data_IF_809511032572
#
_entry.id   IF_809511032572
#
_cell.length_a   1.000
_cell.length_b   1.000
_cell.length_c   1.000
_cell.angle_alpha   90.00
_cell.angle_beta   90.00
_cell.angle_gamma   90.00
#
_symmetry.space_group_name_H-M   'P 1'
#
loop_
_entity.id
_entity.type
_entity.pdbx_description
1 polymer ?
#
# COMPACT_ATOMS: atom_id res chain seq x y z
N UNK A 1 16.27 7.62 8.40
CA UNK A 1 16.24 7.54 7.12
C UNK A 1 15.40 8.68 6.75
N UNK A 2 14.56 9.39 7.25
CA UNK A 2 13.79 10.31 7.48
C UNK A 2 14.33 11.73 6.82
N UNK A 3 15.41 11.82 7.51
CA UNK A 3 16.15 13.06 7.48
C UNK A 3 17.05 13.25 5.76
N UNK A 4 17.07 11.89 5.51
CA UNK A 4 17.83 12.05 4.10
C UNK A 4 16.68 12.23 3.14
N UNK A 5 15.29 12.88 3.79
CA UNK A 5 14.34 13.22 2.31
C UNK A 5 15.01 14.00 1.54
N UNK A 6 15.51 14.62 0.50
CA UNK A 6 15.99 15.09 -0.16
C UNK A 6 14.67 16.04 -0.38
N UNK A 7 14.73 16.95 -0.75
CA UNK A 7 14.30 18.15 -1.95
C UNK A 7 13.23 17.64 -2.94
N UNK A 8 14.03 16.85 -3.56
CA UNK A 8 13.15 15.89 -4.32
C UNK A 8 12.20 15.19 -4.49
N UNK A 9 12.16 14.59 -3.60
CA UNK A 9 10.88 13.74 -3.08
C UNK A 9 9.58 14.46 -2.70
N UNK A 10 8.66 14.40 -3.07
CA UNK A 10 7.40 14.80 -2.28
C UNK A 10 6.13 14.00 -1.34
N UNK A 11 6.79 12.99 -1.44
CA UNK A 11 5.86 11.40 -1.02
C UNK A 11 6.54 10.54 -0.96
N UNK A 12 6.54 8.90 -0.30
CA UNK A 12 7.00 8.04 -0.23
C UNK A 12 6.51 7.07 0.90
N UNK A 13 7.22 5.32 0.62
CA UNK A 13 6.65 4.97 1.89
C UNK A 13 7.65 3.68 2.22
N UNK A 14 7.63 3.13 3.52
CA UNK A 14 8.09 1.54 3.71
C UNK A 14 8.49 0.88 2.94
N UNK A 15 9.11 -0.08 3.49
CA UNK A 15 8.91 -1.67 3.13
C UNK A 15 8.17 -2.12 4.52
N UNK A 16 7.41 -3.44 4.28
CA UNK A 16 6.66 -3.73 5.45
C UNK A 16 7.82 -5.04 5.94
N UNK A 17 7.52 -5.45 7.22
CA UNK A 17 8.05 -6.92 8.01
C UNK A 17 6.81 -7.32 8.38
N UNK A 18 6.39 -8.68 8.11
CA UNK A 18 5.71 -9.40 8.77
C UNK A 18 5.48 -10.23 10.70
N UNK A 19 6.52 -9.88 11.00
CA UNK A 19 7.52 -10.13 11.92
C UNK A 19 7.14 -11.51 12.32
N UNK A 20 7.20 -12.35 11.19
CA UNK A 20 7.14 -13.98 11.36
C UNK A 20 8.07 -14.93 10.62
N UNK A 21 8.21 -15.66 11.34
CA UNK A 21 9.67 -16.70 11.21
C UNK A 21 8.96 -17.89 10.56
N UNK A 22 7.97 -18.29 9.75
CA UNK A 22 7.31 -18.98 8.92
C UNK A 22 7.05 -18.40 7.24
N UNK A 23 7.70 -19.80 6.83
CA UNK A 23 8.37 -19.33 5.19
C UNK A 23 7.30 -18.74 4.45
N UNK A 24 5.93 -19.02 5.02
CA UNK A 24 4.84 -18.42 3.78
C UNK A 24 4.44 -17.43 3.98
N UNK A 25 4.56 -16.86 5.09
CA UNK A 25 4.61 -14.90 5.72
C UNK A 25 5.72 -14.33 5.21
N UNK A 26 6.67 -15.10 5.14
CA UNK A 26 8.26 -14.31 4.64
C UNK A 26 8.23 -14.43 3.30
N UNK A 27 8.11 -15.19 2.52
CA UNK A 27 7.74 -15.01 0.86
C UNK A 27 6.50 -14.11 1.19
N UNK A 28 5.02 -13.61 1.58
CA UNK A 28 4.35 -13.03 1.27
C UNK A 28 4.60 -11.47 1.18
N UNK A 29 5.71 -11.12 2.45
CA UNK A 29 6.22 -10.06 2.68
C UNK A 29 7.17 -9.77 1.24
N UNK A 30 7.96 -10.50 0.60
CA UNK A 30 8.78 -10.45 -0.03
C UNK A 30 7.79 -10.11 -1.10
N UNK A 31 7.02 -10.53 -1.74
CA UNK A 31 6.27 -10.50 -2.74
C UNK A 31 5.57 -9.17 -2.49
N UNK A 32 4.87 -8.75 -1.14
CA UNK A 32 4.46 -7.05 -1.14
C UNK A 32 5.46 -6.60 -1.29
N UNK A 33 6.80 -6.09 -0.75
CA UNK A 33 7.45 -5.38 -1.31
C UNK A 33 7.96 -5.23 -2.50
N UNK A 34 8.05 -6.48 -3.14
CA UNK A 34 8.98 -6.11 -4.09
C UNK A 34 7.74 -5.70 -5.58
N UNK A 35 6.38 -5.99 -5.05
CA UNK A 35 5.23 -5.26 -6.04
C UNK A 35 5.12 -3.91 -5.61
N UNK A 36 5.44 -3.41 -4.12
CA UNK A 36 5.52 -1.84 -4.02
C UNK A 36 6.72 -1.29 -4.74
N UNK A 37 7.71 -2.05 -4.91
CA UNK A 37 8.69 -1.20 -5.51
C UNK A 37 8.95 -1.07 -7.02
N UNK A 38 8.16 -2.31 -7.32
CA UNK A 38 8.13 -2.55 -9.03
C UNK A 38 7.00 -1.30 -9.22
N UNK A 39 5.47 -1.22 -9.20
CA UNK A 39 4.64 -0.42 -9.33
C UNK A 39 4.39 0.70 -8.55
N UNK A 40 5.56 1.13 -7.76
CA UNK A 40 5.68 2.41 -7.17
C UNK A 40 4.06 2.84 -6.48
N UNK A 41 3.48 1.86 -5.77
CA UNK A 41 2.64 1.92 -4.68
C UNK A 41 2.44 1.58 -3.52
N UNK A 42 2.11 1.58 -2.70
CA UNK A 42 1.90 1.57 -1.10
C UNK A 42 0.88 0.55 -0.71
N UNK A 43 0.39 -0.06 0.36
CA UNK A 43 -0.73 0.11 0.76
C UNK A 43 -0.37 0.90 2.37
N UNK A 44 -1.88 0.94 3.20
CA UNK A 44 -1.66 1.90 4.05
C UNK A 44 -1.15 1.41 5.37
N UNK A 45 -0.59 0.11 5.30
CA UNK A 45 0.05 -0.56 6.14
C UNK A 45 1.91 -0.47 6.14
N UNK A 46 2.04 0.21 5.30
CA UNK A 46 3.32 0.57 4.08
C UNK A 46 3.73 1.88 5.05
N UNK A 47 2.46 2.41 5.67
CA UNK A 47 3.27 4.06 6.30
C UNK A 47 3.03 5.14 5.31
N UNK A 48 2.54 5.26 4.43
CA UNK A 48 3.07 6.21 3.63
C UNK A 48 2.63 7.91 4.05
N UNK A 49 3.84 8.52 3.34
CA UNK A 49 4.03 10.05 4.15
C UNK A 49 4.05 10.26 2.79
N UNK A 50 3.57 11.96 2.86
CA UNK A 50 3.08 12.78 1.87
C UNK A 50 3.27 14.41 2.43
N UNK A 51 4.66 15.23 1.59
CA UNK A 51 4.65 16.36 2.21
C UNK A 51 3.14 17.33 1.61
N UNK A 52 2.80 17.93 2.99
CA UNK A 52 1.75 18.62 3.45
C UNK A 52 1.24 19.52 2.36
N UNK A 53 2.44 20.48 1.68
CA UNK A 53 2.05 21.41 -0.02
C UNK A 53 1.13 20.46 -0.97
N UNK A 54 1.90 19.18 -1.00
CA UNK A 54 1.17 18.39 -1.89
C UNK A 54 0.03 17.61 -1.22
N UNK A 55 -0.47 17.22 -0.14
CA UNK A 55 -1.52 16.52 0.27
C UNK A 55 -2.29 17.77 0.34
N UNK A 56 -2.54 18.86 0.33
CA UNK A 56 -3.57 19.92 0.20
C UNK A 56 -3.78 20.19 -1.31
N UNK A 57 -2.38 19.96 -1.99
CA UNK A 57 -2.95 20.29 -3.76
C UNK A 57 -3.54 18.97 -4.27
N UNK A 58 -3.51 18.36 -4.17
CA UNK A 58 -3.96 16.90 -4.61
C UNK A 58 -5.41 16.69 -3.92
N UNK A 59 -6.18 17.42 -3.12
CA UNK A 59 -8.19 17.93 -2.01
C UNK A 59 -7.48 16.15 -0.88
N UNK A 60 -6.43 15.77 -0.60
CA UNK A 60 -6.53 14.71 0.86
C UNK A 60 -6.17 13.30 -0.18
N UNK A 61 -6.71 12.49 1.08
CA UNK A 61 -7.10 11.29 0.37
C UNK A 61 -8.75 11.37 -0.29
N UNK A 62 -8.88 10.07 -1.47
CA UNK A 62 -10.27 10.15 -2.35
C UNK A 62 -11.16 9.89 -0.82
N UNK A 63 -12.18 10.36 -1.02
CA UNK A 63 -13.51 9.90 -0.56
C UNK A 63 -14.79 9.11 -1.08
N UNK A 64 -13.52 7.87 -0.96
CA UNK A 64 -13.68 6.42 -1.20
C UNK A 64 -13.91 5.39 0.03
N UNK A 65 -14.47 4.43 0.43
CA UNK A 65 -14.71 3.79 1.49
C UNK A 65 -13.64 2.70 1.46
N UNK A 66 -12.76 2.12 0.78
CA UNK A 66 -11.83 0.78 0.30
C UNK A 66 -10.96 1.13 -1.15
N UNK A 67 -9.51 0.57 -0.27
CA UNK A 67 -8.57 1.15 -1.17
C UNK A 67 -8.24 2.74 -1.94
N UNK A 68 -8.38 3.40 -0.75
CA UNK A 68 -7.95 4.74 -0.75
C UNK A 68 -6.47 5.20 -0.67
N UNK A 69 -6.03 4.23 -0.04
CA UNK A 69 -4.53 4.26 -0.16
C UNK A 69 -3.94 3.67 -1.46
N UNK A 70 -4.73 3.07 -2.26
CA UNK A 70 -4.04 2.73 -3.83
C UNK A 70 -4.33 4.06 -4.56
N UNK A 71 -5.78 4.52 -4.17
CA UNK A 71 -5.87 5.43 -5.04
C UNK A 71 -4.70 6.62 -5.09
N UNK A 72 -4.62 7.14 -3.97
CA UNK A 72 -3.70 8.43 -3.56
C UNK A 72 -2.54 7.92 -3.74
N UNK A 73 -1.97 6.81 -4.34
CA UNK A 73 -0.83 5.92 -4.13
C UNK A 73 -0.87 6.16 -5.85
N UNK A 74 -1.95 6.43 -6.92
CA UNK A 74 -2.26 6.61 -8.47
C UNK A 74 -1.91 7.69 -8.48
N UNK A 75 -2.42 8.71 -7.78
CA UNK A 75 -2.54 10.11 -7.77
C UNK A 75 -1.29 10.55 -7.97
N UNK A 76 -0.64 10.73 -7.02
CA UNK A 76 1.04 10.87 -6.27
C UNK A 76 2.07 10.28 -7.43
N UNK A 77 1.41 9.22 -8.03
CA UNK A 77 2.35 8.57 -8.82
C UNK A 77 2.90 9.22 -9.95
N UNK A 78 1.48 10.11 -10.68
CA UNK A 78 1.27 11.19 -11.80
C UNK A 78 2.47 12.34 -11.73
N UNK A 79 2.13 12.60 -10.57
CA UNK A 79 3.07 13.84 -10.07
C UNK A 79 4.67 13.90 -9.73
N UNK A 80 4.64 12.86 -8.83
CA UNK A 80 6.29 12.21 -8.80
C UNK A 80 6.33 10.65 -8.54
N UNK A 81 7.67 10.16 -8.79
CA UNK A 81 8.03 9.07 -8.13
C UNK A 81 8.17 8.85 -6.86
N UNK A 82 7.98 7.70 -6.00
CA UNK A 82 7.81 7.82 -4.65
C UNK A 82 9.23 7.72 -3.70
N UNK A 83 9.72 8.11 -2.77
CA UNK A 83 10.82 7.58 -2.19
C UNK A 83 10.73 6.24 -1.02
N UNK A 84 11.32 5.38 -1.51
CA UNK A 84 11.51 4.03 -1.18
C UNK A 84 11.91 3.73 0.31
N UNK A 85 11.75 3.90 1.62
CA UNK A 85 12.52 3.69 2.71
C UNK A 85 12.32 2.21 2.63
N UNK A 86 14.10 1.84 2.56
CA UNK A 86 14.31 0.22 2.93
C UNK A 86 14.31 0.27 4.01
N UNK A 87 14.30 0.48 5.15
CA UNK A 87 13.63 0.47 6.49
C UNK A 87 12.42 -0.12 7.11
N UNK A 88 12.23 -1.35 7.16
CA UNK A 88 10.59 -2.49 7.53
C UNK A 88 10.25 -1.74 8.64
N UNK A 89 8.69 -1.52 8.34
CA UNK A 89 7.39 -0.85 9.66
C UNK A 89 6.90 -2.56 9.76
N UNK A 90 6.92 -3.11 11.33
CA UNK A 90 6.55 -4.47 11.38
C UNK A 90 4.79 -3.91 11.48
N UNK A 91 4.37 -5.14 10.72
CA UNK A 91 2.72 -4.78 10.39
C UNK A 91 2.07 -6.16 11.04
N UNK A 92 0.57 -6.25 11.68
CA UNK A 92 0.29 -7.22 12.35
C UNK A 92 -0.31 -8.13 11.24
N UNK A 93 0.34 -9.76 10.72
CA UNK A 93 -0.30 -10.61 10.27
C UNK A 93 -1.41 -11.40 11.13
N UNK A 94 -2.49 -10.89 11.56
CA UNK A 94 -3.45 -11.13 12.91
C UNK A 94 -4.36 -11.51 11.39
N UNK A 95 -4.99 -10.81 10.46
CA UNK A 95 -5.71 -10.58 9.19
C UNK A 95 -5.06 -11.88 8.37
N UNK A 96 -4.27 -12.14 7.98
CA UNK A 96 -3.55 -13.36 7.67
C UNK A 96 -3.82 -14.39 8.34
N UNK A 97 -3.64 -14.83 9.50
CA UNK A 97 -4.24 -16.00 10.29
C UNK A 97 -5.74 -15.97 10.08
N UNK A 98 -6.48 -14.92 10.61
CA UNK A 98 -7.85 -15.47 11.04
C UNK A 98 -8.68 -15.68 9.67
N UNK A 99 -8.60 -15.21 8.91
CA UNK A 99 -9.22 -15.47 7.34
C UNK A 99 -8.57 -16.62 6.20
N UNK A 100 -7.41 -17.06 6.78
CA UNK A 100 -6.98 -18.00 6.35
C UNK A 100 -5.99 -17.15 5.29
N UNK A 101 -4.92 -18.05 5.12
CA UNK A 101 -3.59 -17.29 4.41
C UNK A 101 -4.31 -17.37 2.49
N UNK A 102 -4.27 -18.39 2.12
CA UNK A 102 -4.96 -18.50 0.58
C UNK A 102 -5.86 -17.66 0.21
N UNK A 103 -7.24 -17.49 1.29
CA UNK A 103 -8.52 -17.25 0.95
C UNK A 103 -8.00 -15.69 1.05
N UNK A 104 -7.30 -14.79 1.64
CA UNK A 104 -6.93 -13.61 2.38
C UNK A 104 -6.22 -13.17 0.90
N UNK A 105 -4.92 -14.13 0.23
CA UNK A 105 -4.52 -13.49 -0.78
C UNK A 105 -5.49 -13.42 -2.31
N UNK A 106 -6.53 -14.34 -2.20
CA UNK A 106 -7.01 -14.44 -3.21
C UNK A 106 -7.78 -13.43 -3.37
N UNK A 107 -8.33 -13.04 -2.59
CA UNK A 107 -9.98 -11.89 -2.22
C UNK A 107 -8.68 -10.47 -2.25
N UNK A 108 -7.91 -10.29 -1.77
CA UNK A 108 -7.02 -8.85 -1.87
C UNK A 108 -6.93 -8.89 -3.59
N UNK A 109 -6.38 -9.87 -4.44
CA UNK A 109 -5.77 -10.53 -5.79
C UNK A 109 -7.01 -10.00 -6.27
N UNK A 110 -8.31 -10.52 -5.94
CA UNK A 110 -9.48 -10.34 -6.85
C UNK A 110 -9.66 -8.79 -6.60
N UNK A 111 -10.28 -8.12 -5.61
CA UNK A 111 -10.16 -6.78 -5.54
C UNK A 111 -9.68 -5.75 -6.22
N UNK A 112 -8.27 -6.14 -5.79
CA UNK A 112 -6.65 -5.07 -7.21
C UNK A 112 -7.70 -5.32 -8.58
N UNK A 113 -8.07 -6.47 -8.91
CA UNK A 113 -8.04 -6.53 -10.53
C UNK A 113 -9.78 -6.23 -10.52
N UNK A 114 -10.27 -5.93 -9.81
CA UNK A 114 -11.64 -5.02 -9.87
C UNK A 114 -11.56 -3.92 -9.90
N UNK A 115 -10.92 -3.46 -8.76
CA UNK A 115 -10.37 -1.71 -9.21
C UNK A 115 -9.61 -1.76 -10.48
N UNK A 116 -8.49 -2.29 -10.73
CA UNK A 116 -7.48 -1.79 -11.93
C UNK A 116 -8.70 -2.42 -13.48
N UNK A 117 -10.25 -2.74 -13.18
CA UNK A 117 -11.25 -2.94 -14.33
C UNK A 117 -12.02 -1.82 -14.27
N UNK A 118 -11.99 -0.93 -13.08
CA UNK A 118 -12.64 0.37 -13.34
C UNK A 118 -14.22 -0.14 -12.18
N UNK A 119 -14.09 -1.13 -11.81
CA UNK A 119 -15.09 -1.09 -10.88
C UNK A 119 -15.24 -0.48 -9.38
N UNK A 120 -16.47 0.16 -9.52
CA UNK A 120 -16.12 0.82 -7.82
C UNK A 120 -15.82 0.64 -6.97
N UNK A 121 -15.55 0.99 -6.02
CA UNK A 121 -14.72 0.61 -4.57
C UNK A 121 -15.59 -0.25 -3.77
N UNK A 122 -16.65 1.17 -3.87
CA UNK A 122 -17.26 1.33 -2.63
C UNK A 122 -18.69 -0.19 -2.78
N UNK A 123 -18.75 -0.63 -3.76
CA UNK A 123 -19.36 -1.60 -4.32
C UNK A 123 -18.85 -2.88 -3.85
N UNK A 124 -17.57 -2.94 -3.78
CA UNK A 124 -16.50 -3.85 -3.30
C UNK A 124 -16.62 -3.96 -1.59
N UNK A 125 -17.24 -3.66 -1.16
CA UNK A 125 -17.12 -3.07 0.26
C UNK A 125 -18.11 -4.22 0.97
N UNK A 126 -18.85 -4.50 0.31
CA UNK A 126 -20.15 -5.78 1.00
C UNK A 126 -19.20 -6.81 1.00
N UNK A 127 -17.97 -7.21 0.21
CA UNK A 127 -17.23 -8.30 0.60
C UNK A 127 -16.18 -8.56 0.98
N UNK A 128 -15.36 -7.08 1.40
CA UNK A 128 -14.58 -7.11 2.60
C UNK A 128 -14.48 -7.25 3.69
#
# INVERSE_FOLDING_TARGET
ELNNFHKDYSWGFYLISLGEKIFKYQMLEKCINLRSQIFNYATGDQGIFIRKDLFNLIGGFPNIDLMEDVEICKILKKLSLPYIIKSQITTSSRKWKSDGFIKTVFKMRLFRMLNAVGLNPNLLKKYY
#
